data_IF_178290904587
#
_entry.id   IF_178290904587
#
_cell.length_a   1.000
_cell.length_b   1.000
_cell.length_c   1.000
_cell.angle_alpha   90.00
_cell.angle_beta   90.00
_cell.angle_gamma   90.00
#
_symmetry.space_group_name_H-M   'P 1'
#
loop_
_entity.id
_entity.type
_entity.pdbx_description
1 polymer ?
#
# COMPACT_ATOMS: atom_id res chain seq x y z
N UNK A 1 -4.38 35.84 -16.92
CA UNK A 1 -3.45 35.53 -15.86
C UNK A 1 -2.61 34.32 -15.63
N UNK A 2 -1.29 34.07 -14.99
CA UNK A 2 -0.84 33.44 -15.16
C UNK A 2 -1.20 32.25 -14.62
N UNK A 3 -1.03 30.98 -14.76
CA UNK A 3 -0.80 29.33 -14.50
C UNK A 3 -0.51 29.73 -13.32
N UNK A 4 -1.09 29.00 -12.38
CA UNK A 4 -0.61 29.08 -10.67
C UNK A 4 0.65 27.39 -10.76
N UNK A 5 1.77 28.02 -10.81
CA UNK A 5 2.62 26.67 -10.38
C UNK A 5 2.36 25.28 -9.63
N UNK A 6 2.71 24.25 -10.23
CA UNK A 6 2.21 23.00 -9.87
C UNK A 6 2.88 22.66 -8.66
N UNK A 7 3.94 23.36 -7.94
CA UNK A 7 4.11 22.94 -6.96
C UNK A 7 3.80 23.58 -5.51
N UNK A 8 2.11 24.43 -5.56
CA UNK A 8 1.41 24.81 -4.91
C UNK A 8 -0.18 24.53 -5.18
N UNK A 9 0.02 23.11 -5.38
CA UNK A 9 -1.11 22.80 -5.67
C UNK A 9 -1.14 21.47 -4.15
N UNK A 10 -2.01 21.37 -3.47
CA UNK A 10 -2.27 20.42 -2.33
C UNK A 10 -1.84 19.29 -2.82
N UNK A 11 -2.65 18.96 -3.45
CA UNK A 11 -2.69 17.30 -4.08
C UNK A 11 -1.15 16.91 -4.49
N UNK A 12 -0.22 17.63 -5.09
CA UNK A 12 0.50 17.78 -5.35
C UNK A 12 1.72 17.25 -4.47
N UNK A 13 1.86 18.17 -3.50
CA UNK A 13 2.42 17.75 -2.21
C UNK A 13 1.83 16.51 -1.55
N UNK A 14 0.32 16.33 -1.13
CA UNK A 14 -0.14 15.25 -0.66
C UNK A 14 0.34 13.90 -1.83
N UNK A 15 0.06 13.75 -2.33
CA UNK A 15 0.81 12.89 -3.41
C UNK A 15 2.08 12.12 -3.31
N UNK A 16 3.16 13.15 -3.31
CA UNK A 16 4.44 12.84 -3.13
C UNK A 16 4.73 12.48 -1.46
N UNK A 17 3.67 13.13 -0.62
CA UNK A 17 3.58 12.36 0.95
C UNK A 17 3.69 11.13 0.93
N UNK A 18 2.30 10.81 0.05
CA UNK A 18 2.32 9.17 -0.15
C UNK A 18 3.09 8.45 -0.53
N UNK A 19 3.71 8.83 -1.41
CA UNK A 19 5.05 8.37 -2.18
C UNK A 19 5.88 7.96 -0.96
N UNK A 20 6.16 9.26 -0.43
CA UNK A 20 7.31 8.96 0.52
C UNK A 20 7.08 8.11 1.68
N UNK A 21 5.47 7.92 2.02
CA UNK A 21 5.35 6.84 3.29
C UNK A 21 5.30 5.60 2.07
N UNK A 22 4.93 5.14 1.53
CA UNK A 22 5.03 3.88 0.72
C UNK A 22 6.32 3.66 0.47
N UNK A 23 7.27 4.17 0.36
CA UNK A 23 8.65 3.88 -0.01
C UNK A 23 9.23 3.09 1.16
N UNK A 24 9.11 4.46 2.54
CA UNK A 24 9.81 4.19 3.98
C UNK A 24 8.76 2.84 4.45
N UNK A 25 7.74 2.98 4.11
CA UNK A 25 7.00 1.43 4.66
C UNK A 25 7.46 -0.10 4.14
N UNK A 26 7.91 0.38 2.67
CA UNK A 26 8.68 -0.78 2.11
C UNK A 26 10.08 -1.26 2.43
N UNK A 27 10.61 -0.37 2.91
CA UNK A 27 12.37 -0.30 2.96
C UNK A 27 11.90 -0.74 5.21
N UNK A 28 10.94 -0.66 5.42
CA UNK A 28 10.71 -1.08 6.81
C UNK A 28 10.39 -2.36 6.95
N UNK A 29 9.57 -2.66 5.76
CA UNK A 29 9.17 -4.35 5.72
C UNK A 29 9.91 -5.54 5.05
N UNK A 30 11.16 -4.73 4.37
CA UNK A 30 12.33 -5.45 4.20
C UNK A 30 13.32 -5.82 5.38
N UNK A 31 12.85 -5.17 6.22
CA UNK A 31 13.79 -5.70 7.88
C UNK A 31 12.82 -5.66 8.94
N UNK A 32 11.46 -5.57 9.17
CA UNK A 32 10.57 -5.98 9.88
C UNK A 32 9.30 -6.81 9.64
N UNK A 33 8.66 -7.14 10.44
CA UNK A 33 7.34 -7.93 9.99
C UNK A 33 6.72 -7.27 11.00
N UNK A 34 5.61 -6.79 11.02
CA UNK A 34 4.49 -6.39 11.46
C UNK A 34 3.34 -6.86 11.33
N UNK A 35 2.21 -7.94 11.87
CA UNK A 35 1.29 -7.92 12.08
C UNK A 35 0.22 -7.78 13.23
N UNK A 36 -0.84 -7.82 12.76
CA UNK A 36 -2.30 -8.55 13.80
C UNK A 36 -2.89 -9.36 13.50
N UNK A 37 -3.75 -9.71 14.35
CA UNK A 37 -4.06 -11.27 14.19
C UNK A 37 -5.31 -11.03 15.05
N UNK A 38 -6.32 -12.21 14.40
CA UNK A 38 -7.41 -12.18 15.18
C UNK A 38 -8.11 -13.67 15.03
N UNK A 39 -8.98 -13.75 16.43
CA UNK A 39 -9.51 -15.33 16.46
C UNK A 39 -10.90 -14.87 17.27
N UNK A 40 -11.66 -15.37 16.79
CA UNK A 40 -13.35 -15.18 17.23
C UNK A 40 -13.10 -17.23 18.32
N UNK A 41 -13.86 -16.79 19.24
CA UNK A 41 -13.92 -18.28 20.18
C UNK A 41 -14.82 -18.95 19.59
N UNK A 42 -15.75 -18.67 18.32
CA UNK A 42 -16.66 -19.49 17.18
C UNK A 42 -15.97 -19.83 16.14
N UNK A 43 -14.45 -19.52 15.82
CA UNK A 43 -13.74 -19.62 14.42
C UNK A 43 -12.81 -20.68 14.66
N UNK A 44 -12.58 -21.68 14.07
CA UNK A 44 -10.79 -22.06 14.17
C UNK A 44 -10.22 -21.32 13.14
N UNK A 45 -10.49 -20.90 12.62
CA UNK A 45 -9.94 -19.86 11.42
C UNK A 45 -9.24 -18.51 12.28
N UNK A 46 -8.07 -18.12 11.98
CA UNK A 46 -7.16 -16.95 13.01
C UNK A 46 -7.33 -16.34 11.19
N UNK A 47 -7.30 -15.08 11.49
CA UNK A 47 -7.18 -14.08 10.40
C UNK A 47 -6.03 -13.55 10.61
N UNK A 48 -5.16 -12.75 9.96
CA UNK A 48 -3.54 -12.03 10.01
C UNK A 48 -3.70 -10.96 8.61
N UNK A 49 -2.94 -10.15 9.47
CA UNK A 49 -2.77 -8.85 8.07
C UNK A 49 -1.47 -8.07 8.95
N UNK A 50 -0.65 -7.69 7.71
CA UNK A 50 0.61 -7.36 7.95
C UNK A 50 1.45 -6.54 6.89
N UNK A 51 2.54 -6.70 7.34
CA UNK A 51 3.62 -5.99 6.56
C UNK A 51 5.10 -6.77 6.39
N UNK A 52 5.37 -7.49 5.78
CA UNK A 52 6.59 -8.01 5.51
C UNK A 52 7.63 -8.28 4.46
N UNK A 53 8.57 -8.87 4.42
CA UNK A 53 9.70 -9.32 2.86
C UNK A 53 8.91 -8.19 1.83
N UNK A 54 8.84 -7.28 2.30
CA UNK A 54 8.67 -6.61 0.72
C UNK A 54 7.28 -6.52 0.35
N UNK A 55 6.59 -7.10 1.58
CA UNK A 55 4.96 -6.84 0.63
C UNK A 55 4.24 -6.47 1.77
N UNK A 56 2.98 -6.23 1.57
CA UNK A 56 1.76 -6.33 2.36
C UNK A 56 0.78 -8.12 2.26
N UNK A 57 0.52 -8.29 3.59
CA UNK A 57 0.82 -9.74 4.05
C UNK A 57 -0.74 -10.18 4.81
N UNK A 58 -2.13 -11.11 3.78
CA UNK A 58 -3.08 -11.11 4.84
C UNK A 58 -3.21 -12.65 4.57
N UNK A 59 -3.14 -13.54 5.80
CA UNK A 59 -3.21 -14.77 5.95
C UNK A 59 -3.96 -15.09 6.76
N UNK A 60 -4.54 -16.55 6.50
CA UNK A 60 -5.44 -17.21 7.83
C UNK A 60 -4.69 -18.61 8.15
N UNK A 61 -4.82 -19.35 9.01
CA UNK A 61 -4.61 -20.16 9.84
C UNK A 61 -5.41 -21.37 10.22
N UNK A 62 -5.52 -22.24 10.50
CA UNK A 62 -6.38 -23.15 11.30
C UNK A 62 -6.17 -23.43 12.78
N UNK A 63 -4.76 -23.13 13.03
CA UNK A 63 -4.11 -23.03 13.90
C UNK A 63 -4.96 -23.09 15.45
N UNK A 64 -5.61 -24.54 16.08
CA UNK A 64 -6.58 -24.45 17.39
C UNK A 64 -5.84 -23.74 18.34
N UNK A 65 -4.54 -23.62 18.46
CA UNK A 65 -3.62 -23.07 19.40
C UNK A 65 -3.58 -21.66 19.90
N UNK A 66 -3.87 -20.89 18.50
CA UNK A 66 -4.00 -19.13 18.53
C UNK A 66 -4.81 -18.79 19.39
N UNK A 67 -4.48 -17.92 20.55
CA UNK A 67 -4.91 -17.46 21.07
C UNK A 67 -6.27 -16.43 20.84
N UNK A 68 -7.58 -16.55 21.69
CA UNK A 68 -8.92 -15.65 21.01
C UNK A 68 -8.49 -14.38 21.25
N UNK A 69 -8.99 -13.60 19.98
CA UNK A 69 -9.05 -12.10 20.57
C UNK A 69 -7.76 -11.65 19.02
N UNK A 70 -7.65 -10.30 19.14
CA UNK A 70 -6.45 -9.64 18.82
C UNK A 70 -5.28 -9.43 19.37
N UNK A 71 -4.51 -9.77 18.67
CA UNK A 71 -3.19 -9.62 18.91
C UNK A 71 -2.26 -9.10 18.05
N UNK A 72 -1.29 -8.36 18.77
CA UNK A 72 -0.37 -7.26 17.89
C UNK A 72 0.98 -8.10 18.10
N UNK A 73 2.05 -7.98 16.84
CA UNK A 73 3.30 -8.63 16.88
C UNK A 73 4.17 -7.86 15.93
N UNK A 74 5.39 -7.57 16.57
CA UNK A 74 6.30 -7.17 15.32
C UNK A 74 7.60 -7.61 15.74
N UNK A 75 8.27 -8.14 15.13
CA UNK A 75 9.77 -8.66 15.35
C UNK A 75 11.01 -8.26 14.22
N UNK A 76 11.71 -8.30 14.05
CA UNK A 76 12.63 -8.23 12.49
C UNK A 76 12.75 -9.37 12.11
N UNK A 77 12.52 -9.53 10.69
CA UNK A 77 12.66 -10.25 9.98
C UNK A 77 13.85 -10.77 9.34
N UNK A 78 13.82 -12.30 9.77
CA UNK A 78 14.78 -12.99 9.55
C UNK A 78 15.13 -13.63 7.85
N UNK A 79 16.25 -12.66 7.61
CA UNK A 79 16.55 -13.35 6.32
C UNK A 79 16.69 -14.47 5.38
N UNK A 80 16.43 -15.31 6.76
CA UNK A 80 16.46 -16.77 6.11
C UNK A 80 15.00 -17.27 5.72
N UNK A 81 14.01 -15.99 5.92
CA UNK A 81 12.78 -16.81 6.16
C UNK A 81 12.09 -16.37 4.41
N UNK A 82 12.55 -15.94 3.49
CA UNK A 82 12.08 -15.72 2.45
C UNK A 82 13.39 -14.84 1.72
N UNK A 83 12.79 -14.30 0.61
CA UNK A 83 13.99 -13.27 -0.44
C UNK A 83 12.49 -11.94 0.25
N UNK A 84 13.22 -10.90 0.15
CA UNK A 84 12.46 -9.50 0.70
C UNK A 84 12.32 -8.86 -0.60
N UNK A 85 12.41 -9.73 -1.94
CA UNK A 85 11.59 -9.38 -3.59
C UNK A 85 11.19 -10.15 -4.30
N UNK A 86 10.15 -10.86 -4.63
CA UNK A 86 9.93 -11.58 -5.89
C UNK A 86 9.55 -10.81 -6.85
N UNK A 87 9.34 -11.14 -8.04
CA UNK A 87 9.03 -10.70 -9.30
C UNK A 87 7.43 -10.72 -9.70
N UNK A 88 6.57 -12.04 -8.86
CA UNK A 88 5.28 -11.42 -8.75
C UNK A 88 4.43 -10.13 -7.93
N UNK A 89 3.63 -9.93 -8.69
CA UNK A 89 2.95 -8.72 -8.09
C UNK A 89 2.48 -9.39 -6.86
N UNK A 90 1.59 -10.27 -6.99
CA UNK A 90 0.62 -10.95 -5.88
C UNK A 90 0.93 -12.58 -5.99
N UNK A 91 1.46 -12.98 -4.58
CA UNK A 91 1.62 -14.39 -4.75
C UNK A 91 1.20 -14.75 -3.32
N UNK A 92 0.11 -16.21 -3.80
CA UNK A 92 -0.29 -17.06 -2.90
C UNK A 92 0.30 -17.90 -2.31
N UNK A 93 0.93 -18.23 -1.17
CA UNK A 93 1.64 -18.99 -0.77
C UNK A 93 1.03 -19.96 0.56
N UNK A 94 1.85 -21.08 0.66
CA UNK A 94 0.71 -22.00 1.69
C UNK A 94 2.69 -21.37 2.45
N UNK A 95 2.14 -21.05 3.70
CA UNK A 95 3.67 -20.88 4.73
C UNK A 95 4.38 -22.10 4.75
N UNK A 96 5.71 -22.52 4.71
CA UNK A 96 6.27 -23.80 5.23
C UNK A 96 5.95 -24.71 6.38
N UNK A 97 5.37 -24.27 7.16
CA UNK A 97 4.36 -24.79 7.93
C UNK A 97 2.72 -24.86 6.97
N UNK A 98 2.39 -26.46 6.58
CA UNK A 98 1.11 -26.40 6.12
C UNK A 98 -0.30 -25.61 6.43
N UNK A 99 -0.19 -24.83 7.74
CA UNK A 99 -0.85 -24.35 8.37
C UNK A 99 -1.59 -23.16 8.89
N UNK A 100 -0.38 -22.09 7.62
CA UNK A 100 -0.62 -20.78 6.96
C UNK A 100 -0.81 -20.78 5.58
N UNK A 101 -1.80 -20.09 5.33
CA UNK A 101 -2.12 -19.54 4.04
C UNK A 101 -2.19 -18.09 4.14
N UNK A 102 -1.41 -17.85 2.87
CA UNK A 102 -0.83 -16.48 3.03
C UNK A 102 -1.00 -15.69 1.63
N UNK A 103 -1.77 -14.91 1.15
CA UNK A 103 -1.89 -13.94 0.03
C UNK A 103 -0.80 -12.35 0.45
N UNK A 104 0.02 -12.22 -0.75
CA UNK A 104 1.11 -11.38 -0.31
C UNK A 104 0.64 -10.56 -1.70
N UNK A 105 1.04 -8.91 -1.42
CA UNK A 105 0.97 -7.96 -2.71
C UNK A 105 2.14 -7.21 -2.31
N UNK A 106 3.03 -7.13 -3.77
CA UNK A 106 4.19 -6.60 -3.50
C UNK A 106 3.92 -5.38 -3.23
N UNK A 107 4.75 -4.35 -2.20
CA UNK A 107 5.29 -2.83 -2.55
C UNK A 107 5.67 -2.36 -3.52
N UNK A 108 6.32 -2.95 -4.32
CA UNK A 108 6.82 -2.37 -5.74
C UNK A 108 5.46 -2.05 -6.21
N UNK A 109 4.07 -3.20 -6.14
CA UNK A 109 3.38 -2.94 -7.34
C UNK A 109 2.37 -1.88 -6.65
N UNK A 110 2.90 -1.92 -5.46
CA UNK A 110 1.64 -0.69 -5.31
C UNK A 110 1.95 0.72 -4.22
N UNK A 111 3.18 0.83 -4.66
CA UNK A 111 3.93 2.13 -4.85
C UNK A 111 3.84 2.25 -6.90
N UNK A 112 3.49 1.19 -8.06
CA UNK A 112 3.34 1.82 -9.31
C UNK A 112 2.11 2.10 -9.11
N UNK A 113 1.53 1.45 -8.62
CA UNK A 113 -0.54 1.80 -8.97
C UNK A 113 -0.73 2.96 -8.15
N UNK A 114 0.08 3.22 -7.51
CA UNK A 114 -0.28 4.96 -7.08
C UNK A 114 -0.28 5.99 -7.76
N UNK A 115 1.37 5.88 -8.64
CA UNK A 115 1.58 7.20 -9.54
C UNK A 115 0.96 7.42 -10.63
N UNK A 116 0.78 6.22 -11.43
CA UNK A 116 -0.46 6.49 -12.11
C UNK A 116 -1.61 6.77 -12.18
N UNK A 117 -2.41 6.82 -11.26
CA UNK A 117 -3.87 7.44 -11.32
C UNK A 117 -3.71 8.88 -10.71
N UNK A 118 -2.60 8.99 -9.66
CA UNK A 118 -2.38 10.43 -9.27
C UNK A 118 -1.58 11.56 -10.82
N UNK A 119 -1.04 10.82 -11.26
CA UNK A 119 -0.29 11.51 -12.45
C UNK A 119 -1.80 12.04 -13.60
N UNK A 120 -2.30 11.04 -13.63
CA UNK A 120 -3.18 11.17 -14.78
C UNK A 120 -4.49 12.32 -14.08
N UNK A 121 -5.06 12.35 -12.85
CA UNK A 121 -5.48 13.42 -12.10
C UNK A 121 -4.57 14.62 -12.23
N UNK A 122 -3.53 15.13 -12.47
CA UNK A 122 -2.90 16.19 -12.59
C UNK A 122 -2.45 16.64 -14.08
N UNK A 123 -2.37 15.72 -14.60
CA UNK A 123 -2.32 16.01 -16.23
C UNK A 123 -4.04 16.44 -16.40
N UNK A 124 -4.88 15.82 -16.18
CA UNK A 124 -6.45 16.21 -16.46
C UNK A 124 -6.62 17.75 -15.76
N UNK A 125 -6.24 18.01 -14.36
CA UNK A 125 -6.42 19.25 -13.78
C UNK A 125 -6.15 20.33 -14.49
N UNK A 126 -4.50 20.32 -14.89
CA UNK A 126 -3.56 20.63 -15.93
C UNK A 126 -4.46 20.94 -16.88
N UNK A 127 -5.11 20.49 -17.67
CA UNK A 127 -5.65 20.43 -18.56
C UNK A 127 -7.37 21.47 -18.63
N UNK A 128 -7.52 21.15 -17.64
CA UNK A 128 -8.79 21.75 -16.81
C UNK A 128 -8.61 23.16 -16.87
N UNK A 129 -7.40 23.77 -16.01
CA UNK A 129 -7.35 24.99 -16.06
C UNK A 129 -6.36 25.60 -16.94
N UNK A 130 -6.05 24.88 -18.24
CA UNK A 130 -5.93 25.98 -19.44
C UNK A 130 -7.26 25.79 -20.13
N UNK A 131 -7.93 25.41 -19.92
CA UNK A 131 -9.40 25.75 -20.43
C UNK A 131 -10.02 27.11 -20.24
N UNK A 132 -10.22 27.11 -18.58
CA UNK A 132 -10.38 27.99 -17.83
C UNK A 132 -9.99 29.42 -18.31
N UNK A 133 -8.67 29.37 -18.71
CA UNK A 133 -8.19 30.60 -19.05
C UNK A 133 -8.13 31.07 -20.54
N UNK A 134 -8.56 29.96 -21.60
CA UNK A 134 -8.72 30.94 -22.74
C UNK A 134 -10.57 31.42 -22.68
N UNK A 135 -11.35 31.33 -22.26
CA UNK A 135 -12.77 32.07 -22.40
C UNK A 135 -12.63 33.21 -22.90
N UNK A 136 -13.26 33.42 -24.05
CA UNK A 136 -12.91 35.29 -24.06
C UNK A 136 -13.44 35.75 -23.25
N UNK A 137 -12.62 37.62 -23.19
CA UNK A 137 -13.57 38.18 -22.33
C UNK A 137 -14.57 38.37 -22.72
N UNK A 138 -15.88 38.18 -22.13
CA UNK A 138 -17.39 38.13 -21.90
C UNK A 138 -16.80 40.43 -22.55
N UNK A 139 -17.89 39.82 -23.58
CA UNK A 139 -18.52 41.88 -24.61
C UNK A 139 -19.15 41.97 -23.76
N UNK A 140 -18.93 43.26 -22.60
CA UNK A 140 -19.77 43.76 -21.65
C UNK A 140 -20.53 45.22 -22.67
N UNK A 141 -21.85 44.48 -22.93
CA UNK A 141 -22.67 45.59 -23.32
C UNK A 141 -23.03 47.09 -22.64
#
# INVERSE_FOLDING_TARGET
>A
MSPRPLHRWKSFWLGLLVLAFLGWAWVRSTHHMDYVSYKTSTSSITWAAGTGFGAVLLGWSDDPFAPDGLSFSSYRSNPAWGSTWFPEAILLDGGADESWQNFSIAYWFLILLFPFPWAGFLLWRIRRMRRVGEMPPSVED
#
